data_IF_173729665369
#
_entry.id   IF_173729665369
#
_cell.length_a   1.000
_cell.length_b   1.000
_cell.length_c   1.000
_cell.angle_alpha   90.00
_cell.angle_beta   90.00
_cell.angle_gamma   90.00
#
_symmetry.space_group_name_H-M   'P 1'
#
loop_
_entity.id
_entity.type
_entity.pdbx_description
1 polymer ?
#
# COMPACT_ATOMS: atom_id res chain seq x y z
N UNK A 1 -23.54 -2.67 -9.05
CA UNK A 1 -21.94 -2.29 -9.37
C UNK A 1 -21.06 -3.05 -9.15
N UNK A 2 -21.28 -4.12 -7.89
CA UNK A 2 -19.83 -5.03 -7.57
C UNK A 2 -20.57 -5.87 -8.58
N UNK A 3 -21.19 -6.60 -8.90
CA UNK A 3 -21.98 -7.47 -9.96
C UNK A 3 -20.95 -6.81 -11.19
N UNK A 4 -21.66 -6.22 -12.02
CA UNK A 4 -21.27 -5.60 -13.04
C UNK A 4 -19.85 -5.98 -13.70
N UNK A 5 -18.39 -5.63 -12.72
CA UNK A 5 -17.03 -5.55 -12.22
C UNK A 5 -16.91 -7.18 -12.50
N UNK A 6 -17.67 -7.62 -11.89
CA UNK A 6 -17.51 -9.64 -12.12
C UNK A 6 -17.57 -10.40 -12.99
N UNK A 7 -19.08 -9.58 -13.50
CA UNK A 7 -19.62 -10.33 -15.19
C UNK A 7 -18.14 -9.55 -16.27
N UNK A 8 -18.20 -8.42 -15.82
CA UNK A 8 -17.28 -7.77 -17.19
C UNK A 8 -15.42 -8.81 -16.99
N UNK A 9 -15.10 -8.93 -15.24
CA UNK A 9 -13.96 -9.50 -15.63
C UNK A 9 -14.06 -11.27 -16.00
N UNK A 10 -15.33 -11.55 -15.84
CA UNK A 10 -15.76 -12.95 -16.61
C UNK A 10 -15.86 -13.02 -17.93
N UNK A 11 -15.98 -11.76 -18.87
CA UNK A 11 -16.71 -11.96 -20.03
C UNK A 11 -14.86 -11.67 -20.84
N UNK A 12 -13.31 -11.28 -20.40
CA UNK A 12 -12.32 -10.77 -20.41
C UNK A 12 -11.44 -11.50 -19.45
N UNK A 13 -11.95 -12.64 -19.20
CA UNK A 13 -10.73 -13.91 -18.71
C UNK A 13 -9.86 -14.13 -19.39
N UNK A 14 -8.82 -14.06 -19.01
CA UNK A 14 -7.81 -13.81 -18.21
C UNK A 14 -7.92 -12.86 -17.59
N UNK A 15 -8.07 -12.76 -16.20
CA UNK A 15 -8.63 -11.05 -15.65
C UNK A 15 -8.10 -10.99 -14.53
N UNK A 16 -7.47 -9.54 -13.67
CA UNK A 16 -7.22 -9.53 -12.12
C UNK A 16 -7.85 -8.51 -11.57
N UNK A 17 -8.49 -8.30 -10.95
CA UNK A 17 -9.39 -7.05 -9.88
C UNK A 17 -8.26 -7.09 -9.03
N UNK A 18 -7.94 -6.03 -8.86
CA UNK A 18 -7.48 -4.91 -7.63
C UNK A 18 -8.13 -3.74 -7.09
N UNK A 19 -8.31 -4.43 -5.66
CA UNK A 19 -9.56 -3.41 -4.78
C UNK A 19 -8.47 -2.65 -3.79
N UNK A 20 -8.00 -1.55 -3.49
CA UNK A 20 -7.67 -1.17 -2.95
C UNK A 20 -8.46 -0.25 -1.94
N UNK A 21 -7.95 -0.01 -0.28
CA UNK A 21 -8.54 0.57 0.50
C UNK A 21 -10.26 0.09 0.72
N UNK A 22 -10.17 -1.32 1.31
CA UNK A 22 -11.19 -2.15 1.54
C UNK A 22 -12.04 -1.62 2.55
N UNK A 23 -11.01 -1.12 3.71
CA UNK A 23 -11.58 -0.58 4.69
C UNK A 23 -12.74 0.54 4.90
N UNK A 24 -12.61 1.71 3.29
CA UNK A 24 -13.97 2.01 3.26
C UNK A 24 -15.00 1.63 3.11
N UNK A 25 -14.64 0.59 2.81
CA UNK A 25 -16.46 -0.28 2.34
C UNK A 25 -16.35 -1.59 3.47
N UNK A 26 -15.57 -1.97 4.16
CA UNK A 26 -15.73 -2.93 5.45
C UNK A 26 -15.57 -2.61 6.85
N UNK A 27 -15.83 -1.09 6.94
CA UNK A 27 -15.95 -0.84 8.79
C UNK A 27 -17.03 -2.01 9.15
N UNK A 28 -16.75 -2.91 10.11
CA UNK A 28 -17.84 -2.88 11.00
C UNK A 28 -18.47 -2.44 12.00
N UNK A 29 -19.19 -1.47 12.20
CA UNK A 29 -20.08 -0.84 13.11
C UNK A 29 -19.11 -0.32 14.29
N UNK A 30 -18.90 0.89 14.05
CA UNK A 30 -18.58 2.19 15.05
C UNK A 30 -20.47 1.96 15.51
N UNK A 31 -20.63 1.89 16.81
CA UNK A 31 -21.80 2.27 17.37
C UNK A 31 -22.33 3.97 17.21
N UNK A 32 -22.99 4.00 16.76
CA UNK A 32 -24.62 5.50 16.64
C UNK A 32 -24.10 6.34 15.31
N UNK A 33 -25.39 6.09 14.83
CA UNK A 33 -25.35 7.27 13.77
C UNK A 33 -25.90 6.61 12.67
N UNK A 34 -27.44 6.56 12.29
CA UNK A 34 -28.47 6.81 11.53
C UNK A 34 -27.97 6.77 9.71
N UNK A 35 -28.26 5.74 9.49
CA UNK A 35 -28.89 5.47 8.00
C UNK A 35 -27.75 5.07 6.71
N UNK A 36 -26.59 6.09 7.10
CA UNK A 36 -25.56 5.88 6.08
C UNK A 36 -25.11 4.26 5.73
N UNK A 37 -24.64 4.11 7.04
CA UNK A 37 -23.87 2.87 7.32
C UNK A 37 -24.40 1.05 6.32
N UNK A 38 -25.74 1.41 6.44
CA UNK A 38 -26.81 0.34 5.41
C UNK A 38 -26.23 -0.19 4.06
N UNK A 39 -26.09 1.31 3.22
CA UNK A 39 -25.69 1.16 1.67
C UNK A 39 -24.07 0.50 1.68
N UNK A 40 -23.33 0.96 2.70
CA UNK A 40 -21.75 0.43 2.91
C UNK A 40 -21.94 -0.94 2.93
N UNK A 41 -22.36 -1.57 3.93
CA UNK A 41 -22.40 -3.09 4.25
C UNK A 41 -23.48 -3.56 3.33
N UNK A 42 -24.12 -3.08 2.58
CA UNK A 42 -24.87 -4.16 1.55
C UNK A 42 -24.03 -4.25 0.34
N UNK A 43 -23.46 -3.12 -0.28
CA UNK A 43 -21.86 -3.60 -1.17
C UNK A 43 -20.65 -4.26 -0.45
N UNK A 44 -20.68 -4.12 0.50
CA UNK A 44 -19.42 -5.30 1.19
C UNK A 44 -20.33 -6.65 1.39
N UNK A 45 -21.57 -6.98 1.69
CA UNK A 45 -22.13 -8.30 1.40
C UNK A 45 -22.31 -8.97 0.18
N UNK A 46 -22.81 -7.79 -1.17
CA UNK A 46 -22.92 -7.98 -2.43
C UNK A 46 -21.52 -8.62 -2.66
N UNK A 47 -20.30 -7.69 -2.81
CA UNK A 47 -18.95 -8.38 -2.75
C UNK A 47 -18.46 -9.88 -2.26
N UNK A 48 -19.06 -9.44 -0.99
CA UNK A 48 -18.85 -11.29 -0.58
C UNK A 48 -19.61 -12.59 -1.06
N UNK A 49 -21.01 -12.10 -1.93
CA UNK A 49 -21.32 -13.43 -2.60
C UNK A 49 -20.75 -13.43 -3.93
N UNK A 50 -20.23 -12.33 -4.30
CA UNK A 50 -19.63 -12.28 -5.66
C UNK A 50 -18.27 -13.03 -5.69
N UNK A 51 -17.96 -13.33 -4.28
CA UNK A 51 -16.07 -14.12 -3.70
C UNK A 51 -16.81 -15.18 -3.85
N UNK A 52 -17.72 -15.74 -3.05
CA UNK A 52 -18.22 -17.16 -2.55
C UNK A 52 -18.77 -17.98 -3.82
N UNK A 53 -19.16 -16.90 -4.79
CA UNK A 53 -19.78 -17.80 -5.73
C UNK A 53 -18.55 -17.82 -6.89
N UNK A 54 -17.17 -17.56 -7.00
CA UNK A 54 -16.10 -17.52 -7.65
C UNK A 54 -15.62 -18.89 -7.55
N UNK A 55 -16.12 -20.25 -9.06
CA UNK A 55 -15.22 -21.16 -8.51
C UNK A 55 -13.85 -20.98 -9.17
N UNK A 56 -12.83 -21.41 -8.55
CA UNK A 56 -11.56 -21.61 -8.77
C UNK A 56 -10.97 -21.78 -10.49
N UNK A 57 -12.27 -22.38 -11.00
CA UNK A 57 -11.91 -22.87 -12.26
C UNK A 57 -11.82 -21.64 -13.58
N UNK A 58 -12.44 -20.38 -13.00
CA UNK A 58 -12.40 -18.96 -13.99
C UNK A 58 -11.02 -18.24 -13.82
N UNK A 59 -10.07 -18.33 -14.33
CA UNK A 59 -8.65 -17.74 -14.79
C UNK A 59 -8.58 -16.06 -14.41
N UNK A 60 -9.27 -16.05 -12.91
CA UNK A 60 -9.75 -14.56 -13.02
C UNK A 60 -8.96 -14.74 -10.95
N UNK A 61 -8.14 -13.39 -10.54
CA UNK A 61 -7.46 -13.37 -9.50
C UNK A 61 -7.96 -12.09 -8.78
N UNK A 62 -8.12 -11.88 -7.42
CA UNK A 62 -8.80 -10.66 -7.04
C UNK A 62 -7.64 -10.35 -6.19
N UNK A 63 -7.29 -8.85 -6.11
CA UNK A 63 -5.87 -8.72 -5.19
C UNK A 63 -6.61 -7.73 -3.85
N UNK A 64 -6.67 -7.16 -3.22
CA UNK A 64 -7.37 -6.78 -1.92
C UNK A 64 -6.23 -6.44 -1.05
N UNK A 65 -5.96 -4.96 -0.82
CA UNK A 65 -5.58 -4.13 0.16
C UNK A 65 -6.09 -3.27 1.10
N UNK A 66 -5.68 -3.71 2.12
CA UNK A 66 -6.14 -2.57 3.05
C UNK A 66 -5.43 -2.06 4.05
N UNK A 67 -5.44 -0.93 4.88
CA UNK A 67 -4.59 -0.72 5.85
C UNK A 67 -5.01 -0.95 7.27
N UNK A 68 -6.38 -1.97 7.43
CA UNK A 68 -7.17 -2.16 8.59
C UNK A 68 -7.66 -3.08 8.66
N UNK A 69 -7.02 -4.65 9.19
CA UNK A 69 -7.34 -5.58 8.84
C UNK A 69 -8.39 -6.06 9.76
N UNK A 70 -8.08 -5.34 11.11
CA UNK A 70 -9.11 -5.27 12.40
C UNK A 70 -9.93 -4.96 12.14
N UNK A 71 -10.90 -4.01 11.33
CA UNK A 71 -12.22 -3.22 10.99
C UNK A 71 -13.02 -4.21 10.19
N UNK A 72 -11.83 -5.16 9.39
CA UNK A 72 -13.09 -6.14 8.26
C UNK A 72 -13.72 -7.14 9.14
N UNK A 73 -15.01 -7.46 8.49
CA UNK A 73 -16.06 -8.77 8.80
C UNK A 73 -14.84 -9.61 8.58
N UNK A 74 -15.23 -10.29 9.62
CA UNK A 74 -14.52 -11.73 10.16
C UNK A 74 -15.18 -12.51 8.47
N UNK A 75 -16.13 -12.59 8.13
CA UNK A 75 -16.62 -12.73 6.43
C UNK A 75 -15.32 -13.37 5.79
N UNK A 76 -14.98 -12.17 5.30
CA UNK A 76 -14.03 -12.36 4.51
C UNK A 76 -13.23 -12.95 4.60
N UNK A 77 -12.73 -13.08 5.73
CA UNK A 77 -11.46 -13.34 6.39
C UNK A 77 -11.97 -14.94 6.39
N UNK A 78 -12.92 -15.59 5.95
CA UNK A 78 -12.86 -17.34 6.09
C UNK A 78 -12.19 -18.07 4.89
N UNK A 79 -11.52 -19.43 5.24
CA UNK A 79 -11.32 -19.96 4.08
C UNK A 79 -12.36 -20.26 2.67
N UNK A 80 -11.98 -20.26 1.69
CA UNK A 80 -12.63 -19.86 0.49
C UNK A 80 -12.77 -18.51 -0.09
N UNK A 81 -13.19 -17.44 0.57
CA UNK A 81 -12.80 -16.11 0.30
C UNK A 81 -11.45 -15.19 -0.02
N UNK A 82 -10.60 -15.49 1.02
CA UNK A 82 -9.76 -14.71 1.06
C UNK A 82 -8.21 -16.14 1.57
N UNK A 83 -7.89 -16.53 0.41
CA UNK A 83 -6.72 -17.92 0.67
C UNK A 83 -5.50 -17.46 0.97
N UNK A 84 -4.96 -16.34 0.52
CA UNK A 84 -4.08 -15.63 1.15
C UNK A 84 -3.95 -13.98 1.92
N UNK A 85 -3.36 -14.06 2.74
CA UNK A 85 -2.99 -12.89 4.06
C UNK A 85 -1.69 -12.72 3.71
N UNK A 86 -1.40 -11.70 3.38
CA UNK A 86 0.16 -11.51 2.98
C UNK A 86 0.25 -9.85 3.60
N UNK A 87 0.99 -9.90 4.47
CA UNK A 87 1.22 -9.02 5.67
C UNK A 87 2.51 -8.12 4.88
N UNK A 88 2.43 -7.12 5.35
CA UNK A 88 3.48 -5.86 4.82
C UNK A 88 3.85 -4.97 6.10
N UNK A 89 5.10 -5.90 6.78
CA UNK A 89 6.05 -4.96 7.95
C UNK A 89 6.54 -3.82 7.45
N UNK A 90 6.79 -2.73 8.62
CA UNK A 90 7.39 -1.69 8.21
C UNK A 90 9.04 -2.07 7.93
N UNK A 91 9.80 -1.06 6.71
CA UNK A 91 10.68 -1.52 6.66
C UNK A 91 11.94 -2.05 7.74
N UNK A 92 12.92 -2.79 7.57
CA UNK A 92 14.02 -2.93 8.40
C UNK A 92 14.88 -2.10 7.51
N UNK A 93 15.96 -1.77 8.57
CA UNK A 93 16.94 -1.10 7.81
C UNK A 93 17.80 -1.77 6.78
N UNK A 94 17.75 -3.24 6.39
CA UNK A 94 18.29 -3.62 5.12
C UNK A 94 17.38 -3.13 4.02
N UNK A 95 16.01 -3.09 3.97
CA UNK A 95 15.10 -3.12 3.44
C UNK A 95 14.85 -1.36 3.32
N UNK A 96 15.15 -0.12 4.18
CA UNK A 96 15.45 0.74 3.85
C UNK A 96 16.74 0.78 3.12
N UNK A 97 17.43 0.53 3.16
CA UNK A 97 18.48 0.64 2.36
C UNK A 97 18.59 0.31 1.09
N UNK A 98 17.68 -1.04 0.49
CA UNK A 98 17.51 -1.41 -0.91
C UNK A 98 16.35 -0.41 -1.35
N UNK A 99 15.56 -0.08 -0.99
CA UNK A 99 14.39 0.92 -1.24
C UNK A 99 15.43 2.46 -1.42
N UNK A 100 16.21 2.86 -0.71
CA UNK A 100 17.03 4.14 -0.89
C UNK A 100 18.26 3.58 -2.05
N UNK A 101 18.48 2.34 -2.37
CA UNK A 101 19.46 2.36 -3.85
C UNK A 101 18.78 1.99 -4.78
N UNK A 102 17.41 1.54 -5.14
CA UNK A 102 16.23 1.45 -5.85
C UNK A 102 16.33 2.76 -6.48
N UNK A 103 15.89 4.07 -5.56
CA UNK A 103 15.65 5.23 -5.65
C UNK A 103 16.53 6.41 -5.96
N UNK A 104 17.73 5.70 -5.29
CA UNK A 104 19.24 6.68 -5.85
C UNK A 104 20.08 6.23 -7.40
N UNK A 105 19.32 5.13 -7.86
CA UNK A 105 19.65 4.86 -9.18
C UNK A 105 19.12 5.78 -10.04
N UNK A 106 17.81 6.39 -10.00
CA UNK A 106 17.59 7.19 -10.49
C UNK A 106 17.94 9.11 -10.65
N UNK A 107 19.02 8.85 -9.67
CA UNK A 107 19.80 10.46 -8.71
C UNK A 107 20.76 10.52 -9.41
N UNK A 108 21.78 11.71 -9.53
CA UNK A 108 22.96 12.12 -9.33
C UNK A 108 24.05 12.35 -8.44
N UNK A 109 23.88 11.36 -7.62
CA UNK A 109 24.40 11.01 -6.36
C UNK A 109 25.74 11.56 -6.40
N UNK A 110 26.03 12.84 -5.14
CA UNK A 110 27.91 13.19 -5.30
C UNK A 110 28.11 11.99 -4.99
N UNK A 111 29.36 11.77 -5.30
CA UNK A 111 30.81 10.98 -5.10
C UNK A 111 30.73 10.73 -3.57
N UNK A 112 30.61 9.99 -2.86
CA UNK A 112 30.77 9.72 -1.56
C UNK A 112 29.47 9.32 -0.48
N UNK A 113 28.21 9.46 -1.32
CA UNK A 113 27.02 8.98 -0.19
C UNK A 113 27.46 7.72 0.50
N UNK A 114 27.24 7.36 1.63
CA UNK A 114 26.96 6.33 2.01
C UNK A 114 25.41 6.35 2.73
N UNK A 115 24.78 5.66 1.85
CA UNK A 115 23.36 5.13 1.99
C UNK A 115 23.24 4.46 3.28
N UNK A 116 23.92 3.33 3.69
CA UNK A 116 23.79 2.63 4.65
C UNK A 116 24.15 3.49 6.29
N UNK A 117 24.56 4.66 6.09
CA UNK A 117 24.35 5.89 7.23
C UNK A 117 22.98 6.29 7.06
N UNK A 118 22.75 6.19 5.99
CA UNK A 118 21.09 7.19 5.76
C UNK A 118 19.91 6.38 6.08
N UNK A 119 20.36 5.21 5.85
CA UNK A 119 19.14 4.27 6.40
C UNK A 119 18.97 3.86 8.19
N UNK A 120 20.34 3.65 8.14
CA UNK A 120 20.35 4.02 10.01
C UNK A 120 19.93 4.79 10.49
N UNK A 121 20.07 6.50 10.12
CA UNK A 121 19.36 7.59 10.74
C UNK A 121 17.52 7.55 10.32
N UNK A 122 16.91 6.46 9.92
CA UNK A 122 16.05 6.73 9.46
C UNK A 122 14.95 5.27 10.24
N UNK A 123 15.35 5.40 11.41
CA UNK A 123 14.49 4.01 11.81
C UNK A 123 12.82 4.68 12.04
N UNK A 124 11.66 3.44 11.68
CA UNK A 124 10.29 3.35 11.97
C UNK A 124 10.00 4.07 10.08
N UNK A 125 11.13 4.85 9.43
CA UNK A 125 10.44 5.34 8.31
C UNK A 125 9.64 3.95 7.42
N UNK A 126 8.53 4.69 6.61
CA UNK A 126 7.75 3.75 6.09
C UNK A 126 8.60 4.29 4.61
N UNK A 127 8.48 2.85 3.68
CA UNK A 127 8.78 3.29 2.04
C UNK A 127 8.82 4.50 1.12
N UNK A 128 7.62 4.85 1.85
CA UNK A 128 6.98 6.80 1.02
C UNK A 128 8.14 7.21 1.88
N UNK A 129 8.23 7.58 3.07
CA UNK A 129 9.26 8.28 3.75
C UNK A 129 10.59 8.57 2.57
N UNK A 130 11.24 7.01 3.15
CA UNK A 130 12.60 6.64 2.89
C UNK A 130 12.51 7.18 1.25
N UNK A 131 11.50 7.52 0.41
CA UNK A 131 11.68 7.60 -0.98
C UNK A 131 11.69 9.39 -0.63
N UNK A 132 10.94 9.94 -0.27
CA UNK A 132 10.51 11.67 -0.45
C UNK A 132 12.17 12.13 0.38
N UNK A 133 12.34 11.34 1.84
CA UNK A 133 14.08 11.87 2.08
C UNK A 133 15.40 11.64 1.10
N UNK A 134 15.37 10.25 0.32
CA UNK A 134 16.00 10.47 -0.66
C UNK A 134 15.80 11.54 -1.74
N UNK A 135 14.52 11.73 -2.16
CA UNK A 135 14.09 13.30 -2.73
C UNK A 135 15.14 14.82 -2.99
N UNK A 136 14.68 15.08 -1.17
CA UNK A 136 14.99 15.95 -0.58
C UNK A 136 16.58 15.85 -0.44
N UNK A 137 17.36 15.00 -0.05
CA UNK A 137 18.68 14.64 -0.34
C UNK A 137 19.44 15.00 -1.68
N UNK A 138 18.67 14.11 -2.76
CA UNK A 138 19.53 15.12 -4.24
C UNK A 138 18.89 16.54 -4.57
N UNK A 139 17.77 16.70 -4.15
CA UNK A 139 18.22 18.01 -4.33
C UNK A 139 18.46 19.55 -3.34
N UNK A 140 18.87 18.69 -2.45
CA UNK A 140 20.06 19.47 -1.47
C UNK A 140 21.23 19.25 -1.79
N UNK A 141 21.74 18.24 -2.41
CA UNK A 141 23.21 17.78 -2.97
C UNK A 141 23.17 19.14 -4.80
N UNK A 142 21.77 18.98 -5.08
CA UNK A 142 21.87 19.96 -6.23
C UNK A 142 21.93 21.40 -6.37
N UNK A 143 21.17 21.73 -4.95
CA UNK A 143 21.41 23.15 -4.48
C UNK A 143 22.58 23.39 -4.05
N UNK A 144 24.00 22.64 -3.63
CA UNK A 144 24.88 22.53 -3.00
C UNK A 144 26.01 22.87 -3.94
N UNK A 145 26.07 22.60 -5.30
CA UNK A 145 26.38 22.87 -6.40
C UNK A 145 26.82 24.50 -6.67
N UNK A 146 26.52 25.12 -5.68
CA UNK A 146 26.28 26.46 -5.88
C UNK A 146 26.45 26.71 -3.76
N UNK A 147 27.79 27.11 -3.76
CA UNK A 147 28.66 26.78 -2.48
C UNK A 147 28.34 27.47 -1.43
N UNK A 148 27.96 26.50 -0.19
CA UNK A 148 27.89 27.06 1.18
C UNK A 148 27.47 25.56 1.96
N UNK A 149 28.53 25.65 2.69
CA UNK A 149 28.88 24.49 3.93
C UNK A 149 28.48 24.30 5.42
N UNK A 150 27.09 25.19 5.26
CA UNK A 150 26.82 25.53 6.91
C UNK A 150 25.08 24.74 6.59
N UNK A 151 24.33 24.28 6.17
CA UNK A 151 22.68 23.84 5.80
C UNK A 151 22.60 22.69 6.24
N UNK A 152 23.47 21.68 7.11
CA UNK A 152 22.78 20.13 7.01
C UNK A 152 21.83 20.20 8.46
N UNK A 153 22.33 21.07 9.50
CA UNK A 153 22.02 21.14 11.30
C UNK A 153 20.60 21.61 11.39
N UNK A 154 19.87 22.43 9.88
CA UNK A 154 18.12 22.54 10.18
C UNK A 154 17.29 21.30 9.48
N UNK A 155 17.66 20.51 9.16
CA UNK A 155 17.10 19.34 8.61
C UNK A 155 16.63 18.35 9.30
N UNK A 156 17.47 18.00 10.49
CA UNK A 156 17.15 17.18 11.93
C UNK A 156 15.94 17.97 12.36
#
# INVERSE_FOLDING_TARGET
MVRELFVMAREHAPSIIFMDEIDSIGSSRLEGGSGGDSEVQRTMLELLNQLDGFEATKNIKVIMATNRIDILDSALLRPGRIDRKIEFPPPNEEARLDILKIHSRKMNLTRGINLRKIAELMPGASGAEVKVRSWAWSSAGAARGTGNSRSLRNVL
#
